data_IF_885605677066
#
_entry.id   IF_885605677066
#
_cell.length_a   1.000
_cell.length_b   1.000
_cell.length_c   1.000
_cell.angle_alpha   90.00
_cell.angle_beta   90.00
_cell.angle_gamma   90.00
#
_symmetry.space_group_name_H-M   'P 1'
#
loop_
_entity.id
_entity.type
_entity.pdbx_description
1 polymer ?
#
# COMPACT_ATOMS: atom_id res chain seq x y z
N UNK A 1 -10.56 5.94 15.58
CA UNK A 1 -10.24 5.96 17.17
C UNK A 1 -9.02 4.87 17.02
N UNK A 2 -8.07 5.45 17.95
CA UNK A 2 -6.95 4.66 17.90
C UNK A 2 -7.03 3.42 18.84
N UNK A 3 -7.32 2.30 18.68
CA UNK A 3 -7.73 1.29 19.91
C UNK A 3 -7.07 1.17 20.94
N UNK A 4 -8.37 0.93 22.01
CA UNK A 4 -8.15 1.08 23.61
C UNK A 4 -7.13 -0.07 24.11
N UNK A 5 -5.79 -0.33 23.28
CA UNK A 5 -5.26 -1.36 23.00
C UNK A 5 -3.45 -0.90 23.56
N UNK A 6 -3.32 0.52 23.21
CA UNK A 6 -2.58 1.02 23.43
C UNK A 6 -2.32 1.36 24.75
N UNK A 7 -3.36 2.06 25.36
CA UNK A 7 -3.15 2.38 27.12
C UNK A 7 -3.18 1.43 27.80
N UNK A 8 -3.52 -0.24 27.76
CA UNK A 8 -3.67 -1.01 28.45
C UNK A 8 -2.13 -2.17 28.23
N UNK A 9 -1.82 -2.14 27.08
CA UNK A 9 -0.67 -3.05 26.26
C UNK A 9 0.51 -3.01 27.15
N UNK A 10 0.81 -3.90 27.99
CA UNK A 10 2.31 -3.48 28.32
C UNK A 10 3.15 -4.67 28.49
N UNK A 11 2.46 -5.59 27.35
CA UNK A 11 3.36 -6.60 26.59
C UNK A 11 4.71 -6.13 25.65
N UNK A 12 5.73 -7.09 25.46
CA UNK A 12 6.64 -6.87 24.18
C UNK A 12 6.19 -6.95 23.01
N UNK A 13 5.02 -7.45 22.51
CA UNK A 13 4.74 -7.77 21.21
C UNK A 13 3.23 -7.51 21.12
N UNK A 14 2.71 -7.05 20.58
CA UNK A 14 1.22 -6.89 19.59
C UNK A 14 1.23 -7.69 18.14
N UNK A 15 -0.09 -8.56 18.47
CA UNK A 15 -0.27 -8.96 17.30
C UNK A 15 -0.88 -8.30 16.06
N UNK A 16 -1.26 -7.40 16.07
CA UNK A 16 -2.38 -6.16 15.48
C UNK A 16 -2.65 -5.00 15.92
N UNK A 17 -2.39 -4.52 14.62
CA UNK A 17 -2.37 -2.98 15.49
C UNK A 17 -2.96 -1.89 13.81
N UNK A 18 -4.39 -1.67 14.44
CA UNK A 18 -5.15 -0.77 13.31
C UNK A 18 -5.56 0.68 13.81
N UNK A 19 -4.85 1.47 13.14
CA UNK A 19 -5.48 2.82 13.10
C UNK A 19 -6.17 3.15 12.29
N UNK A 20 -8.20 3.62 12.80
CA UNK A 20 -8.65 4.31 12.39
C UNK A 20 -8.73 5.58 12.53
N UNK A 21 -8.23 6.79 11.87
CA UNK A 21 -7.79 7.86 12.39
C UNK A 21 -8.19 9.10 11.00
N UNK A 22 -8.08 10.09 11.48
CA UNK A 22 -8.26 11.67 10.88
C UNK A 22 -7.19 12.29 10.73
N UNK A 23 -5.96 11.78 11.66
CA UNK A 23 -5.16 12.44 11.48
C UNK A 23 -3.82 11.42 11.55
N UNK A 24 -2.85 11.36 10.86
CA UNK A 24 -1.33 10.81 11.31
C UNK A 24 -0.42 11.31 12.14
N UNK A 25 -0.24 10.48 13.02
CA UNK A 25 1.15 10.99 13.56
C UNK A 25 2.12 9.90 13.65
N UNK A 26 3.53 10.04 12.94
CA UNK A 26 4.54 9.43 12.70
C UNK A 26 4.85 7.91 14.41
N UNK A 27 4.46 8.84 15.35
CA UNK A 27 4.55 8.26 16.38
C UNK A 27 4.33 6.89 16.37
N UNK A 28 2.86 6.46 15.74
CA UNK A 28 2.01 5.31 16.12
C UNK A 28 2.84 4.20 14.87
N UNK A 29 3.61 4.72 14.05
CA UNK A 29 4.31 3.80 13.32
C UNK A 29 5.57 3.02 13.87
N UNK A 30 6.08 4.40 14.46
CA UNK A 30 7.20 3.75 15.71
C UNK A 30 6.86 2.90 16.85
N UNK A 31 5.61 3.17 17.55
CA UNK A 31 4.97 2.55 18.54
C UNK A 31 5.06 1.51 17.92
N UNK A 32 4.01 1.15 16.83
CA UNK A 32 3.64 -0.82 16.37
C UNK A 32 5.03 -1.37 15.48
N UNK A 33 6.36 -0.54 15.18
CA UNK A 33 7.77 -1.51 14.75
C UNK A 33 8.05 -1.47 16.80
N UNK A 34 8.35 -0.48 17.55
CA UNK A 34 8.82 -0.51 19.25
C UNK A 34 8.31 -2.53 19.72
N UNK A 35 7.11 -2.57 19.67
CA UNK A 35 5.72 -3.21 19.97
C UNK A 35 6.14 -4.56 19.01
N UNK A 36 6.55 -4.78 18.24
CA UNK A 36 6.67 -5.68 16.94
C UNK A 36 5.50 -6.47 16.72
N UNK A 37 4.78 -5.58 16.44
CA UNK A 37 3.54 -5.68 15.01
C UNK A 37 3.84 -6.55 14.39
N UNK A 38 2.65 -7.87 13.95
CA UNK A 38 2.74 -8.84 12.75
C UNK A 38 2.10 -7.76 12.04
N UNK A 39 0.52 -7.22 12.23
CA UNK A 39 -0.26 -6.89 11.39
C UNK A 39 -0.57 -5.38 11.39
N UNK A 40 0.09 -4.18 10.86
CA UNK A 40 -0.17 -2.76 10.54
C UNK A 40 -1.03 -2.82 9.75
N UNK A 41 -2.22 -1.71 9.91
CA UNK A 41 -2.66 -1.74 8.99
C UNK A 41 -3.39 0.06 9.63
N UNK A 42 -3.29 0.89 8.36
CA UNK A 42 -3.62 2.49 8.59
C UNK A 42 -5.02 2.32 7.78
N UNK A 43 -5.92 3.56 8.30
CA UNK A 43 -6.78 3.46 7.35
C UNK A 43 -7.53 4.76 8.36
N UNK A 44 -8.16 5.62 7.34
CA UNK A 44 -8.91 7.08 8.05
C UNK A 44 -10.02 7.13 6.85
N UNK A 45 -11.26 8.07 7.34
CA UNK A 45 -12.16 8.34 6.92
C UNK A 45 -11.53 9.48 5.55
N UNK A 46 -12.26 9.39 4.44
CA UNK A 46 -11.85 9.77 2.99
C UNK A 46 -12.19 11.15 3.21
N UNK A 47 -11.21 11.95 4.07
CA UNK A 47 -11.45 13.54 3.57
C UNK A 47 -10.74 13.95 2.37
N UNK A 48 -11.48 14.95 1.97
CA UNK A 48 -11.90 15.39 0.56
C UNK A 48 -10.37 16.30 0.28
N UNK A 49 -9.40 16.19 1.27
CA UNK A 49 -8.37 16.83 0.98
C UNK A 49 -7.20 16.14 0.78
N UNK A 50 -6.22 15.75 0.26
CA UNK A 50 -5.27 15.24 -0.13
C UNK A 50 -4.64 14.73 0.75
N UNK A 51 -4.18 13.06 1.19
CA UNK A 51 -4.14 13.26 2.55
C UNK A 51 -2.44 13.45 2.61
N UNK A 52 -2.45 14.70 4.02
CA UNK A 52 -0.69 15.19 3.24
C UNK A 52 -0.06 14.44 4.62
N UNK A 53 -0.33 13.59 5.03
CA UNK A 53 0.67 12.63 6.03
C UNK A 53 1.80 11.84 5.14
N UNK A 54 2.87 12.34 5.32
CA UNK A 54 3.90 11.26 5.34
C UNK A 54 4.00 10.12 6.22
N UNK A 55 4.74 9.01 5.61
CA UNK A 55 5.84 8.41 6.35
C UNK A 55 6.62 7.65 6.27
N UNK A 56 7.24 8.40 7.18
CA UNK A 56 9.24 8.28 7.22
C UNK A 56 8.90 6.40 8.06
N UNK A 57 10.29 5.87 6.93
CA UNK A 57 10.32 4.31 7.55
C UNK A 57 11.93 4.94 7.93
N UNK A 58 11.64 4.14 9.98
CA UNK A 58 12.68 4.59 10.83
C UNK A 58 13.88 3.31 10.49
N UNK A 59 14.76 3.32 10.34
CA UNK A 59 15.76 2.10 10.37
C UNK A 59 15.93 1.31 11.38
N UNK A 60 15.41 1.81 12.43
CA UNK A 60 14.61 0.71 13.50
C UNK A 60 14.37 -0.30 13.71
N UNK A 61 14.87 -1.77 14.23
CA UNK A 61 14.16 -2.69 14.77
C UNK A 61 13.11 -2.67 14.76
N UNK A 62 12.02 -3.64 14.04
CA UNK A 62 10.33 -4.05 14.33
C UNK A 62 9.91 -4.48 13.01
N UNK A 63 10.44 -4.42 11.98
CA UNK A 63 10.00 -4.17 10.38
C UNK A 63 9.99 -5.35 10.17
N UNK A 64 11.16 -6.49 10.28
CA UNK A 64 11.29 -8.10 10.19
C UNK A 64 9.86 -8.61 10.76
N UNK A 65 9.47 -8.30 11.80
CA UNK A 65 8.05 -8.59 12.20
C UNK A 65 6.90 -8.32 11.79
N UNK A 66 6.95 -7.67 10.41
CA UNK A 66 5.28 -7.43 10.05
C UNK A 66 5.67 -8.41 8.78
N UNK A 67 4.10 -9.51 8.98
CA UNK A 67 3.83 -10.35 8.23
C UNK A 67 2.49 -9.59 7.30
N UNK A 68 1.90 -8.46 7.64
CA UNK A 68 0.75 -8.02 6.45
C UNK A 68 0.63 -6.04 7.61
N UNK A 69 0.72 -5.61 6.04
CA UNK A 69 0.92 -4.08 6.52
C UNK A 69 0.16 -3.70 5.31
N UNK A 70 -0.84 -2.56 5.75
CA UNK A 70 -1.96 -1.79 4.77
C UNK A 70 -1.52 0.08 5.22
N UNK A 71 -0.84 0.50 4.13
CA UNK A 71 -1.00 2.04 3.92
C UNK A 71 -2.14 2.69 3.32
N UNK A 72 -3.33 2.96 4.18
CA UNK A 72 -4.23 3.34 3.35
C UNK A 72 -4.29 4.95 3.63
N UNK A 73 -4.16 5.76 2.56
CA UNK A 73 -4.23 7.22 2.63
C UNK A 73 -2.80 8.16 3.63
N UNK A 74 -1.65 7.22 3.29
CA UNK A 74 -0.25 7.82 3.84
C UNK A 74 0.44 7.70 2.74
N UNK A 75 1.27 9.05 2.24
CA UNK A 75 2.58 9.06 1.11
C UNK A 75 3.04 8.76 1.73
N UNK A 76 4.08 7.72 1.19
CA UNK A 76 5.36 7.08 1.03
C UNK A 76 6.60 7.32 -0.16
N UNK A 77 7.28 8.12 0.12
CA UNK A 77 8.45 8.07 -0.87
C UNK A 77 9.18 6.71 -1.54
N UNK A 78 9.71 6.78 -2.67
CA UNK A 78 10.50 5.90 -3.49
C UNK A 78 11.54 5.00 -2.41
N UNK A 79 12.09 6.08 -1.76
CA UNK A 79 13.48 5.83 -0.54
C UNK A 79 12.50 5.41 0.69
N UNK A 80 11.98 5.71 1.10
CA UNK A 80 10.97 4.81 2.41
C UNK A 80 10.76 3.82 1.99
N UNK A 81 10.30 3.24 0.99
CA UNK A 81 9.39 2.86 0.60
C UNK A 81 10.53 1.25 0.10
N UNK A 82 11.66 1.28 -0.53
CA UNK A 82 12.79 0.56 -0.77
C UNK A 82 13.37 0.22 0.96
N UNK A 83 13.46 1.02 2.07
CA UNK A 83 14.02 0.50 3.37
C UNK A 83 13.01 -0.39 3.61
N UNK A 84 11.53 -0.08 3.79
CA UNK A 84 10.43 -0.75 3.87
C UNK A 84 10.99 -2.37 3.72
N UNK A 85 10.99 -2.37 1.99
CA UNK A 85 10.46 -3.26 1.42
C UNK A 85 12.08 -4.63 1.94
N UNK A 86 13.02 -3.85 2.42
CA UNK A 86 14.47 -4.18 2.12
C UNK A 86 14.61 -5.19 3.68
N UNK A 87 13.87 -4.17 4.90
CA UNK A 87 13.32 -4.88 6.04
C UNK A 87 12.51 -5.40 6.70
N UNK A 88 11.34 -5.77 5.78
CA UNK A 88 10.12 -6.88 6.04
C UNK A 88 10.07 -7.74 5.18
N UNK A 89 11.04 -9.14 5.81
CA UNK A 89 11.67 -10.35 5.41
C UNK A 89 10.35 -11.29 5.75
N UNK A 90 9.36 -10.92 6.67
CA UNK A 90 8.44 -11.69 7.08
C UNK A 90 7.33 -11.33 6.31
N UNK A 91 7.15 -10.12 5.19
CA UNK A 91 5.78 -9.71 4.88
C UNK A 91 5.10 -10.98 3.85
N UNK A 92 4.06 -11.01 4.16
CA UNK A 92 2.94 -11.86 3.53
C UNK A 92 2.11 -11.04 2.66
N UNK A 93 1.87 -10.17 3.30
CA UNK A 93 0.46 -9.06 3.00
C UNK A 93 1.25 -7.58 2.42
N UNK A 94 1.13 -6.93 1.53
CA UNK A 94 1.67 -5.53 1.04
C UNK A 94 0.04 -4.61 0.48
N UNK A 95 -0.49 -3.93 1.10
CA UNK A 95 -1.37 -3.20 0.63
C UNK A 95 -0.80 -1.58 0.46
N UNK A 96 -0.55 -0.89 -0.47
CA UNK A 96 -0.65 0.37 -0.69
C UNK A 96 -1.95 1.60 -1.33
N UNK A 97 -2.46 2.31 -0.99
CA UNK A 97 -3.95 2.79 -1.20
C UNK A 97 -3.93 4.09 -1.27
N UNK A 98 -4.12 5.12 -1.82
CA UNK A 98 -4.09 6.36 -2.44
C UNK A 98 -2.59 7.24 -1.40
N UNK A 99 -1.19 6.60 -2.15
CA UNK A 99 -0.31 7.21 -2.44
C UNK A 99 -0.25 7.89 -3.52
N UNK A 100 0.65 9.17 -3.01
CA UNK A 100 0.60 10.31 -4.00
C UNK A 100 2.10 10.61 -4.50
N UNK A 101 3.20 10.18 -3.51
CA UNK A 101 4.37 10.42 -3.99
C UNK A 101 5.04 9.19 -4.09
N UNK A 102 4.59 7.83 -4.47
CA UNK A 102 5.43 6.66 -4.88
C UNK A 102 5.51 6.84 -5.90
N UNK A 103 6.29 6.59 -6.89
CA UNK A 103 6.40 6.99 -8.17
C UNK A 103 6.97 5.06 -9.03
N UNK A 104 8.53 4.94 -7.89
CA UNK A 104 8.64 3.70 -8.72
C UNK A 104 8.72 2.61 -7.58
N UNK A 105 7.84 1.69 -7.95
CA UNK A 105 8.09 0.52 -7.23
C UNK A 105 9.00 -0.80 -7.51
N UNK A 106 10.01 -1.10 -6.45
CA UNK A 106 10.34 -2.04 -6.74
C UNK A 106 10.55 -3.07 -5.74
N UNK A 107 9.78 -4.77 -5.97
CA UNK A 107 9.38 -5.41 -5.00
C UNK A 107 10.57 -6.70 -5.07
N UNK A 108 11.89 -6.88 -4.64
CA UNK A 108 12.58 -7.95 -4.72
C UNK A 108 12.95 -8.58 -3.68
N UNK A 109 12.99 -9.79 -4.16
CA UNK A 109 13.58 -10.95 -2.92
C UNK A 109 12.51 -11.05 -1.84
N UNK A 110 11.08 -11.09 -1.43
CA UNK A 110 10.13 -10.88 -0.53
C UNK A 110 9.74 -12.64 -1.14
N UNK A 111 10.44 -13.93 -0.69
CA UNK A 111 9.90 -14.92 -0.80
C UNK A 111 8.47 -15.66 0.23
N UNK A 112 7.89 -14.82 0.84
CA UNK A 112 6.76 -14.73 2.03
C UNK A 112 5.94 -14.53 1.44
N UNK A 113 6.22 -13.42 0.16
CA UNK A 113 4.90 -12.52 -0.09
C UNK A 113 4.31 -12.61 -1.11
N UNK A 114 2.30 -12.80 -0.63
CA UNK A 114 1.40 -13.91 -0.86
C UNK A 114 0.58 -13.26 -2.07
N UNK A 115 0.34 -11.87 -0.86
CA UNK A 115 -0.29 -10.67 -1.56
C UNK A 115 -0.30 -9.37 -1.89
N UNK A 116 -0.38 -9.05 -2.68
CA UNK A 116 0.22 -7.23 -3.07
C UNK A 116 -1.14 -6.75 -3.99
N UNK A 117 -1.22 -5.16 -3.18
CA UNK A 117 -2.52 -4.63 -3.56
C UNK A 117 -1.88 -3.34 -3.85
N UNK A 118 -1.76 -2.90 -5.12
CA UNK A 118 -1.84 -1.05 -5.27
C UNK A 118 -3.08 -0.97 -5.92
N UNK A 119 -3.98 0.18 -5.29
CA UNK A 119 -5.09 0.89 -5.45
C UNK A 119 -4.75 2.48 -5.61
N UNK A 120 -5.65 2.89 -6.24
CA UNK A 120 -5.10 4.83 -6.14
C UNK A 120 -4.05 5.43 -6.24
N UNK A 121 -2.83 4.81 -6.85
CA UNK A 121 -1.42 5.47 -6.39
C UNK A 121 -1.53 5.92 -8.09
N UNK A 122 -1.81 6.61 -8.54
CA UNK A 122 -1.92 7.63 -9.97
C UNK A 122 -0.73 7.87 -10.48
N UNK A 123 0.43 7.85 -9.23
CA UNK A 123 1.84 8.85 -9.58
C UNK A 123 2.88 7.06 -10.05
N UNK A 124 2.30 6.55 -10.06
CA UNK A 124 3.60 5.53 -9.50
C UNK A 124 3.27 5.00 -11.31
N UNK A 125 4.63 5.05 -11.80
CA UNK A 125 5.10 4.51 -13.44
C UNK A 125 5.99 3.19 -13.74
N UNK A 126 6.38 2.86 -12.69
CA UNK A 126 6.85 1.63 -12.84
C UNK A 126 6.69 0.65 -11.60
N UNK A 127 6.71 -0.49 -11.29
CA UNK A 127 6.24 -1.76 -10.92
C UNK A 127 6.57 -2.63 -11.42
N UNK A 128 8.01 -3.21 -10.68
CA UNK A 128 8.88 -4.36 -10.59
C UNK A 128 8.85 -5.28 -9.76
N UNK A 129 8.35 -6.56 -9.81
CA UNK A 129 8.27 -7.40 -8.72
C UNK A 129 8.91 -8.59 -8.98
N UNK A 130 10.15 -9.17 -8.32
CA UNK A 130 11.52 -9.96 -8.88
C UNK A 130 11.18 -11.10 -7.55
N UNK A 131 11.83 -12.71 -7.91
CA UNK A 131 11.94 -13.34 -6.91
C UNK A 131 10.61 -13.31 -5.69
N UNK A 132 9.51 -12.92 -6.03
CA UNK A 132 8.31 -13.35 -4.89
C UNK A 132 7.51 -14.83 -5.45
N UNK A 133 8.31 -15.71 -4.77
CA UNK A 133 7.93 -16.90 -5.50
C UNK A 133 6.58 -17.18 -5.05
N UNK A 134 5.90 -16.94 -3.53
CA UNK A 134 4.97 -17.19 -2.71
C UNK A 134 3.93 -16.46 -3.37
N UNK A 135 4.14 -15.39 -4.11
CA UNK A 135 3.18 -14.36 -4.46
C UNK A 135 1.70 -15.31 -5.78
N UNK A 136 0.66 -15.20 -4.54
CA UNK A 136 -0.37 -15.68 -5.30
C UNK A 136 -1.46 -14.72 -6.24
N UNK A 137 -1.57 -13.48 -5.97
CA UNK A 137 -2.56 -12.34 -6.10
C UNK A 137 -1.58 -11.07 -6.12
N UNK A 138 -2.03 -10.86 -6.83
CA UNK A 138 -1.14 -9.45 -7.39
C UNK A 138 -2.85 -8.50 -8.13
N UNK A 139 -2.91 -7.27 -7.15
CA UNK A 139 -4.02 -6.32 -7.00
C UNK A 139 -3.19 -4.97 -7.82
N UNK A 140 -3.81 -4.61 -9.07
CA UNK A 140 -3.49 -3.35 -9.39
C UNK A 140 -4.44 -2.44 -9.62
N UNK A 141 -5.01 -1.62 -9.46
CA UNK A 141 -6.32 -1.14 -9.57
C UNK A 141 -6.23 0.75 -9.36
N UNK A 142 -6.13 1.60 -10.54
CA UNK A 142 -6.18 2.78 -10.74
C UNK A 142 -5.12 3.09 -10.47
N UNK A 143 -4.35 2.99 -11.12
CA UNK A 143 -2.50 3.62 -11.45
C UNK A 143 -2.64 4.23 -12.74
N UNK A 144 -1.11 4.91 -13.05
CA UNK A 144 -1.10 5.72 -14.24
C UNK A 144 -1.51 4.98 -15.51
N UNK A 145 -2.04 5.73 -16.32
CA UNK A 145 -2.18 4.87 -17.54
C UNK A 145 -0.78 4.76 -18.57
N UNK A 146 0.13 5.46 -17.91
CA UNK A 146 1.34 4.91 -18.61
C UNK A 146 2.43 3.71 -17.19
N UNK A 147 1.70 3.71 -16.49
CA UNK A 147 2.39 2.75 -15.93
C UNK A 147 3.08 1.34 -16.55
N UNK A 148 4.37 0.77 -16.35
CA UNK A 148 5.04 -0.11 -16.26
C UNK A 148 5.07 -1.25 -15.79
N UNK A 149 4.93 -2.19 -15.80
CA UNK A 149 4.68 -3.24 -15.26
C UNK A 149 5.40 -4.67 -15.35
N UNK A 150 6.88 -5.13 -14.54
CA UNK A 150 7.44 -6.35 -14.83
C UNK A 150 7.35 -7.28 -13.54
N UNK A 151 7.01 -8.17 -14.14
CA UNK A 151 7.09 -9.76 -12.65
C UNK A 151 7.82 -10.53 -13.71
N UNK A 152 9.14 -11.26 -12.86
CA UNK A 152 9.55 -12.06 -13.26
C UNK A 152 10.29 -12.89 -11.95
N UNK A 153 9.95 -14.14 -12.29
CA UNK A 153 10.27 -15.22 -11.19
C UNK A 153 9.66 -15.44 -10.09
N UNK A 154 7.98 -15.16 -10.91
CA UNK A 154 7.03 -15.14 -9.72
C UNK A 154 5.81 -16.46 -10.11
N UNK A 155 6.43 -17.54 -10.21
CA UNK A 155 5.57 -18.95 -10.66
C UNK A 155 4.25 -19.44 -9.96
N UNK A 156 3.98 -18.97 -8.87
CA UNK A 156 2.90 -18.81 -7.91
C UNK A 156 2.08 -18.04 -8.12
N UNK A 157 1.91 -17.30 -9.35
CA UNK A 157 0.69 -16.30 -9.07
C UNK A 157 -0.54 -16.59 -10.16
N UNK A 158 -1.76 -17.30 -10.03
CA UNK A 158 -3.00 -17.73 -10.82
C UNK A 158 -3.66 -16.57 -11.10
N UNK A 159 -3.55 -15.34 -9.68
CA UNK A 159 -4.27 -14.14 -9.56
C UNK A 159 -4.01 -13.00 -10.16
N UNK A 160 -3.63 -12.71 -11.19
CA UNK A 160 -3.84 -11.21 -11.24
C UNK A 160 -4.92 -10.62 -11.95
N UNK A 161 -5.51 -9.27 -11.60
CA UNK A 161 -6.25 -8.60 -11.53
C UNK A 161 -5.70 -6.98 -11.34
N UNK A 162 -6.01 -6.84 -12.71
CA UNK A 162 -5.25 -5.52 -13.30
C UNK A 162 -7.04 -4.57 -13.66
N UNK A 163 -7.13 -3.14 -13.16
CA UNK A 163 -8.08 -2.58 -13.32
C UNK A 163 -7.15 -0.60 -13.77
N UNK A 164 -7.61 -0.79 -15.07
CA UNK A 164 -6.79 0.43 -15.61
C UNK A 164 -7.66 1.71 -15.21
N UNK A 165 -7.38 2.35 -15.43
CA UNK A 165 -7.99 4.06 -15.37
C UNK A 165 -8.09 4.22 -16.35
N UNK A 166 -9.46 4.11 -17.30
CA UNK A 166 -9.76 4.94 -18.40
C UNK A 166 -9.70 6.88 -17.97
N UNK A 167 -8.14 6.98 -18.28
CA UNK A 167 -7.94 8.60 -18.22
C UNK A 167 -8.58 9.24 -19.16
N UNK A 168 -9.73 9.56 -18.92
CA UNK A 168 -10.78 11.02 -19.91
C UNK A 168 -9.85 12.31 -19.55
N UNK A 169 -8.95 12.74 -20.86
CA UNK A 169 -7.98 13.95 -20.57
C UNK A 169 -8.82 15.09 -19.95
N UNK A 170 -10.15 15.01 -20.06
CA UNK A 170 -10.93 16.11 -18.99
C UNK A 170 -11.17 15.86 -17.57
N UNK A 171 -10.63 16.53 -16.49
CA UNK A 171 -11.36 16.90 -15.53
C UNK A 171 -9.75 17.50 -14.77
N UNK A 172 -9.21 18.22 -15.17
CA UNK A 172 -8.79 19.49 -14.25
C UNK A 172 -9.79 20.48 -14.79
N UNK A 173 -11.22 20.66 -13.96
CA UNK A 173 -11.80 21.97 -13.90
C UNK A 173 -13.34 20.76 -13.47
N UNK A 174 -13.91 21.91 -12.32
CA UNK A 174 -15.21 21.74 -11.55
C UNK A 174 -16.21 22.46 -12.65
N UNK A 175 -17.17 21.68 -12.90
CA UNK A 175 -18.45 22.03 -13.59
C UNK A 175 -19.56 20.60 -13.25
N UNK A 176 -20.62 20.87 -12.49
CA UNK A 176 -21.67 19.58 -12.76
C UNK A 176 -22.69 19.74 -14.36
N UNK A 177 -22.95 18.18 -14.84
CA UNK A 177 -23.85 17.59 -15.69
C UNK A 177 -22.53 17.73 -16.87
N UNK A 178 -22.51 15.78 -16.84
CA UNK A 178 -22.86 15.46 -17.90
C UNK A 178 -23.13 13.79 -18.10
N UNK A 179 -24.61 13.56 -18.37
CA UNK A 179 -25.10 11.88 -18.64
C UNK A 179 -24.30 11.70 -19.64
N UNK A 180 -23.90 10.30 -19.31
CA UNK A 180 -24.03 9.41 -20.56
C UNK A 180 -22.92 8.01 -20.26
N UNK A 181 -23.77 6.78 -20.58
CA UNK A 181 -23.76 5.33 -20.11
C UNK A 181 -22.41 5.45 -21.31
N UNK A 182 -21.45 3.76 -21.51
CA UNK A 182 -21.60 3.23 -21.99
C UNK A 182 -21.01 1.55 -21.55
N UNK A 183 -21.65 0.32 -21.64
CA UNK A 183 -21.27 -0.90 -21.31
C UNK A 183 -20.30 -1.41 -22.57
N UNK A 184 -19.26 -2.53 -22.37
CA UNK A 184 -19.66 -4.11 -23.11
C UNK A 184 -18.39 -4.79 -22.79
N UNK A 185 -19.58 -5.67 -22.48
CA UNK A 185 -18.93 -6.92 -22.64
C UNK A 185 -18.44 -7.71 -23.79
N UNK A 186 -17.58 -8.21 -23.62
CA UNK A 186 -16.93 -9.10 -25.49
C UNK A 186 -16.66 -10.80 -24.79
N UNK A 187 -17.21 -11.39 -25.26
CA UNK A 187 -17.47 -13.05 -24.97
C UNK A 187 -16.15 -14.00 -25.27
#
# INVERSE_FOLDING_TARGET
>A
MVNHVVNSHRGGRIKEFRLEITEFDQSWFEFALAKKVEIFHSGGEKHFGYGSWFLRVPSTNGLEFLKDLSLTYLHITDQDFELLISNCLALEYLTINYSMELTNVSIVGLSKLKHVNFSNNVEVRSLVIHDAISLTSLTLCKLNSGCTVQLSNTPSLPNLIMKKVLMHPCLMSFSPECHLAYATNSN
#
